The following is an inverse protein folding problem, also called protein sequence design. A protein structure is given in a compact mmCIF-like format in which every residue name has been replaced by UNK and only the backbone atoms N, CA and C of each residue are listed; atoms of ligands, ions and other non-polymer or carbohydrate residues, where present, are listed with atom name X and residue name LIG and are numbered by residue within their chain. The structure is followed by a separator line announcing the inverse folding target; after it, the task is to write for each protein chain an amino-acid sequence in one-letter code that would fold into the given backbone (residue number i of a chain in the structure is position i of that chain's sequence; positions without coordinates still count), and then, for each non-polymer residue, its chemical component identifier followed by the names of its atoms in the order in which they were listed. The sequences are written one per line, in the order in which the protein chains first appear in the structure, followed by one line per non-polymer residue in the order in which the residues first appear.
data_IF_411855216118
#
_entry.id   IF_411855216118
#
_cell.length_a   1.000
_cell.length_b   1.000
_cell.length_c   1.000
_cell.angle_alpha   90.00
_cell.angle_beta   90.00
_cell.angle_gamma   90.00
#
_symmetry.space_group_name_H-M   'P 1'
#
loop_
_entity.id
_entity.type
_entity.pdbx_description
1 polymer ?
#
# COMPACT_ATOMS: atom_id res chain seq x y z
N UNK A 1 42.64 12.89 -7.85
CA UNK A 1 41.76 13.35 -7.49
C UNK A 1 40.81 12.53 -8.20
N UNK A 2 39.38 11.32 -7.40
CA UNK A 2 38.69 10.47 -8.30
C UNK A 2 37.67 11.37 -7.68
N UNK A 3 36.88 10.95 -8.96
CA UNK A 3 35.54 11.28 -8.84
C UNK A 3 34.90 10.50 -7.96
N UNK A 4 34.12 11.12 -7.16
CA UNK A 4 33.27 10.59 -6.33
C UNK A 4 32.27 9.94 -6.81
N UNK A 5 31.83 9.04 -7.69
CA UNK A 5 31.17 8.22 -8.75
C UNK A 5 29.75 8.05 -7.72
N UNK A 6 29.63 7.95 -6.38
CA UNK A 6 28.52 7.37 -5.63
C UNK A 6 27.69 8.71 -5.34
N UNK A 7 28.37 9.94 -5.33
CA UNK A 7 27.47 11.51 -5.26
C UNK A 7 26.88 11.59 -5.98
N UNK A 8 26.84 11.40 -7.62
CA UNK A 8 26.48 11.61 -8.86
C UNK A 8 25.33 10.54 -9.04
N UNK A 9 25.25 9.76 -8.57
CA UNK A 9 24.51 8.62 -8.61
C UNK A 9 23.18 8.69 -7.75
N UNK A 10 23.34 9.13 -6.48
CA UNK A 10 22.56 9.75 -5.25
C UNK A 10 22.02 10.78 -5.78
N UNK A 11 22.22 11.63 -6.23
CA UNK A 11 21.86 12.80 -6.81
C UNK A 11 20.68 12.82 -8.07
N UNK A 12 21.33 11.82 -8.97
CA UNK A 12 20.44 11.15 -10.24
C UNK A 12 19.31 11.18 -9.61
N UNK A 13 19.53 9.77 -8.81
CA UNK A 13 18.46 8.60 -8.15
C UNK A 13 16.85 10.05 -7.73
N UNK A 14 17.93 10.73 -6.50
CA UNK A 14 16.89 12.09 -6.35
C UNK A 14 16.59 13.11 -7.39
N UNK A 15 17.27 13.01 -8.70
CA UNK A 15 16.32 13.95 -9.70
C UNK A 15 15.13 13.08 -10.30
N UNK A 16 15.56 12.24 -10.54
CA UNK A 16 14.51 10.72 -10.88
C UNK A 16 13.59 10.88 -9.86
N UNK A 17 13.52 10.76 -9.00
CA UNK A 17 12.38 10.85 -7.62
C UNK A 17 11.95 12.05 -7.86
N UNK A 18 12.96 13.07 -7.89
CA UNK A 18 11.86 14.92 -7.79
C UNK A 18 11.40 14.81 -9.18
N UNK A 19 11.24 13.93 -10.39
CA UNK A 19 10.55 14.16 -11.65
C UNK A 19 9.24 14.02 -11.44
N UNK A 20 8.97 12.67 -10.37
CA UNK A 20 7.53 12.59 -9.98
C UNK A 20 7.42 13.73 -8.88
N UNK A 21 5.85 14.04 -8.81
CA UNK A 21 5.76 15.53 -7.58
C UNK A 21 5.51 14.89 -6.26
N UNK A 22 5.45 15.58 -5.39
CA UNK A 22 4.61 15.33 -4.00
C UNK A 22 3.50 14.89 -4.35
N UNK A 23 2.79 15.99 -5.20
CA UNK A 23 1.12 15.44 -5.44
C UNK A 23 1.00 14.41 -5.68
N UNK A 24 1.76 13.66 -6.93
CA UNK A 24 1.66 12.09 -7.51
C UNK A 24 1.69 11.35 -6.58
N UNK A 25 3.00 11.26 -5.83
CA UNK A 25 3.04 10.12 -4.55
C UNK A 25 1.62 10.30 -3.65
N UNK A 26 1.42 11.65 -3.08
CA UNK A 26 -0.35 11.46 -2.71
C UNK A 26 -1.37 11.26 -3.40
N UNK A 27 -1.20 11.04 -4.72
CA UNK A 27 -3.08 10.48 -5.16
C UNK A 27 -2.23 8.86 -5.50
N UNK A 28 -0.71 8.08 -5.59
CA UNK A 28 -0.80 7.08 -5.32
C UNK A 28 -0.93 6.80 -4.04
N UNK A 29 -0.51 7.25 -2.88
CA UNK A 29 -1.04 6.81 -1.58
C UNK A 29 -2.77 6.83 -1.39
N UNK A 30 -3.23 7.72 -1.69
CA UNK A 30 -4.76 7.55 -1.54
C UNK A 30 -5.50 6.41 -2.53
N UNK A 31 -4.44 6.02 -3.56
CA UNK A 31 -5.24 5.10 -4.38
C UNK A 31 -5.14 3.51 -3.54
N UNK A 32 -3.42 3.21 -3.57
CA UNK A 32 -3.48 2.17 -2.74
C UNK A 32 -4.72 1.85 -0.69
N UNK A 33 -4.58 3.36 -0.48
CA UNK A 33 -5.25 3.30 0.73
C UNK A 33 -6.81 3.01 0.56
N UNK A 34 -7.82 3.75 -0.92
CA UNK A 34 -9.01 3.15 -1.02
C UNK A 34 -9.20 1.71 -1.30
N UNK A 35 -7.85 1.12 -2.02
CA UNK A 35 -7.75 -0.36 -2.45
C UNK A 35 -7.35 -0.83 -1.14
N UNK A 36 -7.20 -1.22 -0.40
CA UNK A 36 -6.49 -1.59 1.47
C UNK A 36 -8.32 -1.20 1.39
N UNK A 37 -9.15 -0.34 1.93
CA UNK A 37 -10.21 -0.16 2.33
C UNK A 37 -11.33 -0.43 1.72
N UNK A 38 -11.24 -1.55 0.16
CA UNK A 38 -11.92 -2.25 -0.23
C UNK A 38 -11.79 -3.77 -0.09
N UNK A 39 -10.71 -4.10 0.01
CA UNK A 39 -10.02 -5.18 0.45
C UNK A 39 -10.74 -5.58 2.13
N UNK A 40 -10.46 -4.65 2.85
CA UNK A 40 -10.87 -4.65 4.02
C UNK A 40 -12.43 -5.26 3.80
N UNK A 41 -13.40 -4.40 3.20
CA UNK A 41 -14.82 -4.28 3.24
C UNK A 41 -14.95 -6.50 2.44
N UNK A 42 -14.23 -6.64 1.64
CA UNK A 42 -14.50 -7.69 0.90
C UNK A 42 -13.87 -9.06 1.79
N UNK A 43 -13.09 -8.76 2.82
CA UNK A 43 -12.59 -9.65 4.39
C UNK A 43 -13.85 -9.76 5.20
N UNK A 44 -14.26 -8.60 5.66
CA UNK A 44 -15.67 -8.63 6.42
C UNK A 44 -17.06 -9.29 5.76
N UNK A 45 -17.44 -8.91 4.34
CA UNK A 45 -17.97 -9.79 3.98
C UNK A 45 -18.30 -11.19 3.73
N UNK A 46 -16.95 -11.86 3.77
CA UNK A 46 -16.89 -13.17 3.83
C UNK A 46 -16.28 -13.85 4.89
N UNK A 47 -16.03 -13.12 6.05
CA UNK A 47 -16.07 -13.62 7.76
C UNK A 47 -18.03 -13.33 7.65
N UNK A 48 -18.67 -12.61 7.09
CA UNK A 48 -19.97 -12.83 7.65
C UNK A 48 -20.67 -13.96 7.34
N UNK A 49 -20.43 -14.25 6.19
CA UNK A 49 -20.73 -15.74 5.35
C UNK A 49 -19.85 -17.02 5.97
N UNK A 50 -18.81 -16.79 6.43
CA UNK A 50 -18.44 -17.66 6.98
C UNK A 50 -19.09 -17.95 8.30
N UNK A 51 -19.55 -17.15 9.01
CA UNK A 51 -20.26 -17.46 10.28
C UNK A 51 -21.27 -17.95 9.76
N UNK A 52 -22.93 -17.27 8.60
CA UNK A 52 -23.46 -18.10 8.31
C UNK A 52 -23.41 -20.00 8.10
N UNK A 53 -22.09 -20.11 7.41
CA UNK A 53 -22.31 -21.72 7.20
C UNK A 53 -21.76 -22.31 8.21
N UNK A 54 -21.17 -21.97 9.78
CA UNK A 54 -20.83 -22.42 10.45
C UNK A 54 -22.39 -22.39 11.38
N UNK A 55 -23.23 -21.68 10.86
CA UNK A 55 -25.00 -21.69 12.19
C UNK A 55 -25.20 -22.78 10.96
N UNK A 56 -25.36 -22.46 9.58
CA UNK A 56 -26.26 -23.81 8.71
C UNK A 56 -25.78 -25.19 8.73
N UNK A 57 -26.24 -26.04 9.66
CA UNK A 57 -25.85 -27.68 9.48
C UNK A 57 -26.09 -28.11 8.48
N UNK A 58 -24.86 -27.65 7.37
CA UNK A 58 -24.10 -28.28 6.19
C UNK A 58 -23.61 -29.64 6.62
N UNK A 59 -23.45 -30.62 6.11
CA UNK A 59 -22.71 -31.89 6.32
C UNK A 59 -22.16 -32.47 4.96
N UNK A 60 -20.92 -32.87 5.41
CA UNK A 60 -20.40 -33.21 4.74
C UNK A 60 -19.03 -32.35 4.10
N UNK A 61 -18.48 -33.57 2.37
CA UNK A 61 -17.33 -32.31 2.05
C UNK A 61 -18.10 -31.10 1.25
N UNK A 62 -19.03 -30.88 1.42
CA UNK A 62 -19.55 -29.61 0.71
C UNK A 62 -19.60 -28.57 1.61
N UNK A 63 -19.75 -28.65 2.83
CA UNK A 63 -19.68 -27.94 3.74
C UNK A 63 -18.15 -27.85 3.93
N UNK A 64 -17.51 -28.71 4.12
CA UNK A 64 -15.87 -28.49 4.48
C UNK A 64 -15.11 -27.54 3.29
N UNK A 65 -15.74 -27.99 2.36
CA UNK A 65 -15.01 -27.07 1.32
C UNK A 65 -15.79 -25.67 0.85
N UNK A 66 -16.59 -25.16 1.50
CA UNK A 66 -17.29 -23.94 1.32
C UNK A 66 -16.13 -23.33 2.86
N UNK A 67 -16.65 -23.96 3.41
CA UNK A 67 -15.38 -23.12 4.93
C UNK A 67 -14.08 -22.69 4.56
N UNK A 68 -13.41 -23.91 4.11
CA UNK A 68 -11.85 -23.59 4.03
C UNK A 68 -11.90 -22.89 2.58
N UNK A 69 -12.85 -22.89 1.50
CA UNK A 69 -12.42 -21.84 0.50
C UNK A 69 -13.25 -20.04 1.04
N UNK A 70 -13.99 -20.48 2.00
CA UNK A 70 -14.08 -18.28 2.63
C UNK A 70 -12.96 -18.10 3.18
N UNK A 71 -13.01 -19.23 3.81
CA UNK A 71 -11.19 -18.98 5.03
C UNK A 71 -9.81 -18.64 4.00
N UNK A 72 -9.42 -19.11 3.00
CA UNK A 72 -8.79 -18.79 2.17
C UNK A 72 -9.28 -17.62 1.30
N UNK A 73 -10.17 -17.17 0.88
CA UNK A 73 -10.69 -15.96 0.52
C UNK A 73 -10.43 -14.83 1.47
N UNK A 74 -11.05 -15.01 2.97
CA UNK A 74 -10.20 -13.76 4.07
C UNK A 74 -8.94 -13.82 4.10
N UNK A 75 -8.25 -14.26 3.96
CA UNK A 75 -7.26 -14.53 4.35
C UNK A 75 -6.34 -13.43 2.82
N UNK A 76 -6.57 -14.25 1.79
CA UNK A 76 -5.97 -13.03 0.98
C UNK A 76 -6.65 -12.00 0.29
N UNK A 77 -7.99 -11.29 0.93
CA UNK A 77 -8.32 -10.22 1.08
C UNK A 77 -7.70 -9.25 2.27
N UNK A 78 -7.25 -10.13 3.66
CA UNK A 78 -6.72 -9.35 4.33
C UNK A 78 -4.95 -9.29 4.13
N UNK A 79 -4.69 -10.42 3.46
CA UNK A 79 -3.19 -10.14 2.77
C UNK A 79 -3.08 -8.75 2.01
N UNK A 80 -3.83 -8.57 0.88
CA UNK A 80 -3.72 -7.50 -0.46
C UNK A 80 -4.17 -6.31 0.89
N UNK A 81 -4.94 -6.26 1.52
CA UNK A 81 -5.28 -5.23 2.25
C UNK A 81 -3.96 -4.60 2.92
N UNK A 82 -2.97 -5.42 3.73
CA UNK A 82 -1.73 -5.25 4.26
C UNK A 82 -1.11 -4.62 3.17
N UNK A 83 -1.11 -5.58 2.32
CA UNK A 83 -0.07 -4.98 1.06
C UNK A 83 -0.11 -3.72 0.37
N UNK A 84 -1.98 -2.99 0.39
CA UNK A 84 -2.04 -1.94 -0.13
C UNK A 84 -1.90 -1.26 0.75
N UNK A 85 -1.90 -1.33 2.15
CA UNK A 85 -1.37 -0.24 3.03
C UNK A 85 0.17 -0.25 3.19
N UNK A 86 0.90 -0.81 2.80
CA UNK A 86 2.02 -0.93 2.90
C UNK A 86 2.59 -0.10 1.71
N UNK A 87 2.05 -0.20 0.41
CA UNK A 87 2.01 0.90 -0.26
C UNK A 87 1.85 2.23 -0.36
N UNK A 88 0.87 2.27 0.03
CA UNK A 88 0.15 3.65 0.64
C UNK A 88 1.20 4.56 1.38
N UNK A 89 1.67 3.91 2.90
CA UNK A 89 2.22 4.31 3.46
C UNK A 89 3.86 4.41 2.75
N UNK A 90 4.52 3.77 2.27
CA UNK A 90 5.51 4.10 0.90
C UNK A 90 5.65 5.28 0.12
N UNK A 91 4.27 5.65 -0.47
CA UNK A 91 4.39 6.49 -1.04
C UNK A 91 4.18 7.89 -0.55
N UNK A 92 3.46 7.73 1.01
CA UNK A 92 3.20 9.23 2.01
C UNK A 92 4.57 9.15 2.29
N UNK A 93 5.54 8.63 2.82
CA UNK A 93 6.86 8.73 3.05
C UNK A 93 7.76 9.55 2.37
N UNK A 94 7.95 9.24 0.25
CA UNK A 94 8.30 9.55 -0.35
C UNK A 94 7.37 11.58 -0.95
N UNK A 95 6.38 11.10 -0.63
CA UNK A 95 5.62 12.90 -0.75
C UNK A 95 6.28 13.39 0.01
N UNK A 96 6.73 13.04 1.37
CA UNK A 96 6.69 13.80 2.49
C UNK A 96 8.49 14.41 2.21
N UNK A 97 9.25 13.22 1.78
CA UNK A 97 10.46 13.60 1.75
C UNK A 97 10.71 14.82 0.85
N UNK A 98 10.31 14.34 -0.39
CA UNK A 98 10.19 15.67 -1.26
C UNK A 98 9.62 17.09 -1.46
N UNK A 99 8.72 17.05 -0.20
CA UNK A 99 8.31 17.98 -0.05
C UNK A 99 9.25 18.78 0.78
N UNK A 100 9.90 17.95 1.74
CA UNK A 100 11.17 18.76 2.67
C UNK A 100 12.00 19.28 1.72
N UNK A 101 12.52 17.94 0.66
CA UNK A 101 13.86 19.19 0.38
C UNK A 101 13.67 20.18 -0.70
N UNK A 102 12.54 20.21 -1.24
CA UNK A 102 12.03 21.40 -1.77
C UNK A 102 11.52 22.80 -0.93
N UNK A 103 11.33 22.17 0.53
CA UNK A 103 11.36 23.25 1.24
C UNK A 103 13.31 23.37 1.74
N UNK A 104 13.85 22.87 1.75
CA UNK A 104 15.43 23.01 2.20
C UNK A 104 15.74 23.98 1.12
N UNK A 105 15.65 23.70 -0.26
CA UNK A 105 16.11 23.61 -1.39
C UNK A 105 15.95 25.67 -1.38
N UNK A 106 14.24 25.78 -1.24
CA UNK A 106 14.07 26.81 -1.46
C UNK A 106 14.63 27.80 -0.19
N UNK A 107 14.75 27.50 0.86
CA UNK A 107 15.60 27.81 2.22
C UNK A 107 16.76 28.99 1.67
N UNK A 108 17.61 27.81 1.08
CA UNK A 108 18.81 27.63 1.24
C UNK A 108 18.96 29.18 -0.33
N UNK A 109 18.20 29.29 -1.06
CA UNK A 109 17.86 30.40 -2.10
C UNK A 109 17.39 31.68 -1.93
N UNK A 110 17.13 31.84 -0.58
CA UNK A 110 16.32 32.77 0.04
C UNK A 110 17.49 33.76 1.01
N UNK A 111 18.96 33.33 0.75
CA UNK A 111 19.74 33.89 2.07
C UNK A 111 20.92 34.29 1.01
#
# INVERSE_FOLDING_TARGET
MGVNIAEEDAATQLAIQNAVTPSDHYALAKHFEDAAREMQVKAEEKKALLEQYEKMHLYGWQSHNLKSRTMALIRKYEQAAQSNGREAASHLQMARKLKRNDAEYKAALTF
#
